data_IF_726523961797
#
_entry.id   IF_726523961797
#
_cell.length_a   1.000
_cell.length_b   1.000
_cell.length_c   1.000
_cell.angle_alpha   90.00
_cell.angle_beta   90.00
_cell.angle_gamma   90.00
#
_symmetry.space_group_name_H-M   'P 1'
#
loop_
_entity.id
_entity.type
_entity.pdbx_description
1 polymer ?
#
# COMPACT_ATOMS: atom_id res chain seq x y z
N UNK A 1 3.35 -10.93 17.25
CA UNK A 1 4.20 -10.66 16.12
C UNK A 1 5.51 -11.66 16.06
N UNK A 2 5.68 -12.33 15.16
CA UNK A 2 6.70 -13.37 15.06
C UNK A 2 8.04 -12.64 15.04
N UNK A 3 8.92 -13.66 15.68
CA UNK A 3 10.81 -12.97 15.00
C UNK A 3 11.00 -12.50 14.25
N UNK A 4 10.27 -12.65 13.27
CA UNK A 4 10.70 -12.35 11.83
C UNK A 4 10.38 -10.69 12.03
N UNK A 5 9.11 -10.77 11.93
CA UNK A 5 8.26 -9.15 12.02
C UNK A 5 8.62 -8.22 13.04
N UNK A 6 9.53 -8.59 14.18
CA UNK A 6 10.49 -7.62 15.26
C UNK A 6 11.75 -7.44 14.69
N UNK A 7 12.68 -8.30 13.70
CA UNK A 7 13.77 -7.82 13.10
C UNK A 7 13.56 -7.14 11.70
N UNK A 8 12.59 -6.82 11.21
CA UNK A 8 11.99 -5.70 10.19
C UNK A 8 11.90 -4.72 10.65
N UNK A 9 10.99 -4.75 11.75
CA UNK A 9 10.68 -3.52 12.31
C UNK A 9 11.55 -2.51 12.68
N UNK A 10 12.75 -3.43 13.33
CA UNK A 10 13.64 -2.81 13.97
C UNK A 10 14.22 -2.30 12.42
N UNK A 11 14.48 -2.99 11.37
CA UNK A 11 15.50 -2.50 10.35
C UNK A 11 14.92 -1.28 9.78
N UNK A 12 13.56 -1.27 9.52
CA UNK A 12 12.57 -0.64 8.70
C UNK A 12 12.85 1.02 9.56
N UNK A 13 12.20 0.72 10.97
CA UNK A 13 13.22 1.88 12.11
C UNK A 13 14.25 2.54 12.12
N UNK A 14 15.43 1.85 12.44
CA UNK A 14 16.70 2.43 12.25
C UNK A 14 17.39 2.42 10.65
N UNK A 15 16.69 2.08 9.59
CA UNK A 15 17.61 1.88 8.41
C UNK A 15 19.02 0.76 8.61
N UNK A 16 18.99 0.10 9.24
CA UNK A 16 20.00 -1.01 9.40
C UNK A 16 19.44 -2.41 9.95
N UNK A 17 20.06 -3.17 9.88
CA UNK A 17 19.58 -4.59 10.51
C UNK A 17 20.34 -4.63 11.62
N UNK A 18 19.88 -5.26 12.88
CA UNK A 18 19.98 -5.81 14.25
C UNK A 18 21.18 -6.37 14.03
N UNK A 19 21.58 -6.53 15.23
CA UNK A 19 23.36 -7.05 15.30
C UNK A 19 22.68 -8.58 15.85
N UNK A 20 23.51 -9.44 16.27
CA UNK A 20 23.31 -10.75 16.95
C UNK A 20 22.53 -10.36 18.67
N UNK A 21 23.33 -9.43 18.96
CA UNK A 21 22.58 -9.14 20.73
C UNK A 21 21.77 -8.65 20.82
N UNK A 22 21.58 -6.96 19.30
CA UNK A 22 20.08 -6.80 19.36
C UNK A 22 19.05 -7.80 18.70
N UNK A 23 19.24 -8.98 18.23
CA UNK A 23 18.39 -9.62 18.02
C UNK A 23 17.91 -10.55 18.93
N UNK A 24 18.99 -10.71 20.06
CA UNK A 24 18.65 -11.61 21.15
C UNK A 24 17.54 -10.90 22.07
N UNK A 25 17.50 -9.19 22.17
CA UNK A 25 16.69 -9.13 23.21
C UNK A 25 15.49 -8.54 22.56
N UNK A 26 15.20 -8.26 21.27
CA UNK A 26 14.37 -7.76 20.19
C UNK A 26 13.28 -9.19 20.27
N UNK A 27 13.61 -9.77 20.40
CA UNK A 27 13.33 -11.53 19.96
C UNK A 27 13.30 -12.17 21.44
N UNK A 28 13.74 -11.95 22.76
CA UNK A 28 13.72 -12.23 23.99
C UNK A 28 14.61 -13.75 24.17
N UNK A 29 15.69 -13.78 23.25
CA UNK A 29 16.36 -15.57 23.29
C UNK A 29 17.28 -15.00 24.61
N UNK A 30 18.00 -16.20 25.16
CA UNK A 30 18.40 -16.18 26.18
C UNK A 30 19.83 -16.22 25.94
N UNK A 31 20.48 -17.29 24.46
CA UNK A 31 21.88 -17.14 23.97
C UNK A 31 21.65 -17.32 22.59
N UNK A 32 23.04 -16.69 22.24
CA UNK A 32 23.73 -16.23 20.93
C UNK A 32 23.49 -17.35 19.89
N UNK A 33 23.39 -18.60 20.63
CA UNK A 33 23.01 -20.13 19.60
C UNK A 33 21.93 -20.01 19.36
N UNK A 34 20.64 -20.09 20.03
CA UNK A 34 19.19 -19.42 19.79
C UNK A 34 18.94 -18.43 18.66
N UNK A 35 19.50 -17.44 18.84
CA UNK A 35 19.56 -16.24 17.72
C UNK A 35 20.31 -16.82 16.23
N UNK A 36 21.39 -17.52 16.22
CA UNK A 36 21.91 -18.16 15.35
C UNK A 36 21.93 -19.23 14.52
N UNK A 37 21.09 -19.70 15.29
CA UNK A 37 19.74 -21.00 14.52
C UNK A 37 18.68 -19.87 14.35
N UNK A 38 18.07 -19.01 14.54
CA UNK A 38 16.47 -17.96 13.63
C UNK A 38 17.68 -17.14 12.50
N UNK A 39 18.42 -17.24 12.87
CA UNK A 39 19.37 -16.14 11.34
C UNK A 39 19.69 -17.58 10.47
N UNK A 40 19.66 -18.81 10.23
CA UNK A 40 20.38 -19.22 9.90
C UNK A 40 18.67 -19.67 8.53
N UNK A 41 17.80 -19.94 9.70
CA UNK A 41 16.61 -20.42 9.14
C UNK A 41 16.02 -19.14 8.41
N UNK A 42 16.22 -18.44 8.77
CA UNK A 42 15.87 -17.34 7.80
C UNK A 42 16.57 -16.85 6.75
N UNK A 43 17.70 -17.34 6.88
CA UNK A 43 18.90 -17.31 5.33
C UNK A 43 18.13 -18.34 4.28
N UNK A 44 17.64 -19.53 5.21
CA UNK A 44 17.57 -20.43 4.49
C UNK A 44 16.61 -20.59 3.71
N UNK A 45 15.87 -19.70 4.14
CA UNK A 45 14.25 -19.30 4.08
C UNK A 45 14.09 -18.19 2.53
N UNK A 46 15.17 -17.61 2.59
CA UNK A 46 15.46 -16.27 1.40
C UNK A 46 15.02 -15.21 1.98
N UNK A 47 15.25 -14.89 3.26
CA UNK A 47 14.51 -13.67 3.85
C UNK A 47 15.66 -12.95 4.43
N UNK A 48 16.74 -13.56 4.94
CA UNK A 48 18.29 -12.43 5.25
C UNK A 48 19.36 -13.05 4.18
N UNK A 49 20.48 -12.62 3.70
CA UNK A 49 21.61 -13.06 3.43
C UNK A 49 23.05 -12.43 4.34
N UNK A 50 24.09 -13.04 4.18
CA UNK A 50 25.09 -12.39 5.03
C UNK A 50 26.15 -11.93 3.50
N UNK A 51 26.65 -10.45 3.87
CA UNK A 51 27.90 -10.09 3.06
C UNK A 51 29.08 -10.20 3.00
N UNK A 52 29.74 -10.45 2.54
CA UNK A 52 31.72 -11.01 2.21
C UNK A 52 32.03 -10.65 3.76
N UNK A 53 31.51 -9.89 4.70
CA UNK A 53 32.21 -9.79 5.75
C UNK A 53 31.34 -10.56 7.04
N UNK A 54 30.26 -11.52 6.53
CA UNK A 54 29.19 -11.58 7.13
C UNK A 54 28.29 -11.47 8.20
N UNK A 55 27.99 -10.14 8.07
CA UNK A 55 27.26 -8.99 8.09
C UNK A 55 25.67 -9.57 7.66
N UNK A 56 24.72 -9.38 8.43
CA UNK A 56 23.20 -9.52 8.74
C UNK A 56 22.50 -8.43 7.51
N UNK A 57 21.86 -8.89 5.95
CA UNK A 57 21.20 -8.23 5.81
C UNK A 57 20.35 -8.62 5.13
N UNK A 58 18.88 -7.59 4.35
CA UNK A 58 18.00 -8.25 4.14
C UNK A 58 18.27 -8.96 2.92
N UNK A 59 17.54 -10.03 2.65
CA UNK A 59 17.80 -10.74 1.20
C UNK A 59 17.26 -10.03 0.04
N UNK A 60 18.00 -9.64 -0.93
CA UNK A 60 17.61 -8.64 -2.70
C UNK A 60 16.02 -9.74 -2.81
N UNK A 61 15.47 -8.66 -2.39
CA UNK A 61 13.63 -8.97 -2.58
C UNK A 61 12.75 -9.61 -1.28
N UNK A 62 13.26 -9.37 -0.51
CA UNK A 62 12.96 -9.72 1.17
C UNK A 62 11.68 -8.49 1.16
N UNK A 63 10.77 -9.09 0.61
CA UNK A 63 9.23 -7.77 0.26
C UNK A 63 9.35 -6.95 -0.80
N UNK A 64 10.07 -7.26 -1.30
CA UNK A 64 10.11 -6.47 -2.80
C UNK A 64 9.70 -7.57 -4.07
N UNK A 65 9.20 -7.14 -4.90
CA UNK A 65 9.15 -7.66 -6.05
C UNK A 65 9.71 -7.47 -7.44
N UNK A 66 10.40 -8.56 -8.32
CA UNK A 66 11.19 -7.82 -9.79
C UNK A 66 9.94 -7.40 -10.10
N UNK A 67 10.21 -5.99 -10.85
CA UNK A 67 9.64 -5.48 -12.22
C UNK A 67 10.04 -5.73 -13.23
N UNK A 68 9.75 -6.39 -13.91
CA UNK A 68 10.08 -7.45 -15.27
C UNK A 68 10.10 -6.33 -16.79
N UNK A 69 9.64 -5.04 -16.71
CA UNK A 69 9.18 -4.54 -17.70
C UNK A 69 7.58 -4.86 -17.62
N UNK A 70 7.43 -3.90 -19.36
CA UNK A 70 5.42 -3.83 -19.74
C UNK A 70 5.42 -5.04 -20.31
N UNK A 71 4.31 -5.67 -20.39
CA UNK A 71 3.07 -6.38 -20.85
C UNK A 71 2.12 -5.93 -21.79
N UNK A 72 1.90 -6.49 -23.03
CA UNK A 72 1.22 -5.53 -23.73
C UNK A 72 -0.24 -6.44 -23.72
N UNK A 73 -1.23 -5.76 -23.98
CA UNK A 73 -2.72 -6.47 -23.52
C UNK A 73 -3.28 -5.96 -25.02
N UNK A 74 -2.13 -7.40 -25.75
CA UNK A 74 -2.97 -7.68 -27.17
C UNK A 74 -2.11 -8.58 -27.89
N UNK A 75 -1.78 -8.52 -29.04
CA UNK A 75 -0.81 -9.31 -30.02
C UNK A 75 0.32 -9.49 -29.18
N UNK A 76 1.05 -11.18 -29.12
CA UNK A 76 1.68 -11.43 -28.33
C UNK A 76 3.31 -10.80 -28.88
N UNK A 77 3.94 -10.21 -27.86
CA UNK A 77 5.22 -9.69 -28.00
C UNK A 77 6.18 -10.45 -27.27
N UNK A 78 7.64 -10.76 -28.18
CA UNK A 78 8.43 -10.88 -27.19
C UNK A 78 8.60 -9.82 -26.21
N UNK A 79 8.87 -10.38 -24.86
CA UNK A 79 9.03 -9.95 -24.21
C UNK A 79 10.73 -10.28 -23.54
N UNK A 80 11.31 -9.30 -22.92
CA UNK A 80 13.11 -9.16 -22.63
C UNK A 80 12.34 -9.53 -21.33
N UNK A 81 13.03 -10.76 -21.03
CA UNK A 81 13.18 -10.95 -19.46
C UNK A 81 14.14 -10.29 -18.31
N UNK A 82 14.26 -9.24 -18.72
CA UNK A 82 15.44 -8.59 -17.91
C UNK A 82 15.00 -7.81 -16.90
N UNK A 83 14.81 -8.03 -15.55
CA UNK A 83 14.60 -7.38 -14.10
C UNK A 83 15.52 -5.95 -14.30
N UNK A 84 14.68 -5.39 -14.45
CA UNK A 84 14.79 -3.65 -14.49
C UNK A 84 14.95 -2.88 -13.33
N UNK A 85 14.21 -3.42 -12.11
CA UNK A 85 14.23 -2.77 -11.01
C UNK A 85 13.46 -3.73 -9.86
N UNK A 86 13.80 -3.77 -8.55
CA UNK A 86 12.98 -4.33 -7.80
C UNK A 86 11.65 -3.43 -7.22
N UNK A 87 10.42 -3.69 -6.53
CA UNK A 87 9.51 -2.91 -6.09
C UNK A 87 8.64 -3.28 -4.87
N UNK A 88 8.79 -2.10 -3.59
CA UNK A 88 7.90 -2.70 -2.81
C UNK A 88 6.61 -2.08 -2.72
N UNK A 89 5.96 -3.05 -3.01
CA UNK A 89 4.40 -2.79 -2.82
C UNK A 89 3.60 -2.20 -1.88
N UNK A 90 4.36 -2.17 -0.94
CA UNK A 90 4.09 -1.15 0.16
C UNK A 90 4.29 0.45 0.45
N UNK A 91 5.89 0.14 -0.20
CA UNK A 91 5.99 1.85 -0.68
C UNK A 91 5.62 2.37 -1.35
N UNK A 92 5.22 1.64 -2.52
CA UNK A 92 4.80 2.34 -3.59
C UNK A 92 3.14 2.51 -3.82
N UNK A 93 2.60 1.69 -3.34
CA UNK A 93 0.94 2.23 -2.76
C UNK A 93 0.64 2.80 -1.62
N UNK A 94 1.23 2.81 -0.17
CA UNK A 94 1.38 3.47 0.78
C UNK A 94 2.57 4.41 1.75
N UNK A 95 3.17 5.26 1.01
CA UNK A 95 3.84 6.29 0.92
C UNK A 95 3.86 6.55 2.55
N UNK A 96 2.56 6.66 2.96
CA UNK A 96 2.37 7.74 4.04
C UNK A 96 1.63 6.77 5.12
N UNK A 97 2.35 6.24 5.55
CA UNK A 97 1.01 4.60 6.62
C UNK A 97 0.66 5.55 7.66
N UNK A 98 0.89 6.21 8.34
CA UNK A 98 0.39 7.24 9.63
C UNK A 98 -1.06 7.44 9.11
N UNK A 99 -0.72 8.29 7.98
CA UNK A 99 -2.33 9.09 7.17
C UNK A 99 -3.03 7.85 6.27
N UNK A 100 -2.41 7.07 5.90
CA UNK A 100 -3.25 5.59 4.87
C UNK A 100 -4.01 4.96 5.55
N UNK A 101 -5.50 4.54 4.75
CA UNK A 101 -6.07 3.82 5.59
C UNK A 101 -6.75 2.92 4.36
N UNK A 102 -7.14 1.55 4.73
CA UNK A 102 -8.02 0.53 3.61
C UNK A 102 -9.16 1.11 3.40
N UNK A 103 -9.99 0.54 3.05
CA UNK A 103 -11.79 0.79 2.66
C UNK A 103 -12.28 -0.49 1.65
N UNK A 104 -13.53 -1.00 2.19
CA UNK A 104 -14.02 -1.49 0.79
C UNK A 104 -14.94 -1.41 0.15
N UNK A 105 -15.00 -1.34 -1.47
CA UNK A 105 -15.70 -0.44 -2.21
C UNK A 105 -17.56 -1.21 -1.70
N UNK A 106 -18.38 -1.07 -1.49
CA UNK A 106 -19.91 -1.12 -1.79
C UNK A 106 -20.39 -0.63 -2.43
N UNK A 107 -21.24 -1.11 -3.40
CA UNK A 107 -22.03 -0.33 -4.63
C UNK A 107 -21.25 0.06 -6.11
N UNK A 108 -21.90 0.17 -6.51
CA UNK A 108 -21.54 0.29 -8.16
C UNK A 108 -21.27 1.61 -8.55
N UNK A 109 -21.56 2.62 -7.85
CA UNK A 109 -21.40 4.40 -8.26
C UNK A 109 -20.37 4.75 -9.01
N UNK A 110 -19.32 3.61 -9.05
CA UNK A 110 -18.13 4.13 -8.88
C UNK A 110 -17.51 3.64 -10.39
N UNK A 111 -18.11 2.51 -11.19
CA UNK A 111 -17.49 1.39 -12.01
C UNK A 111 -17.13 1.98 -13.58
N UNK A 112 -17.49 3.28 -13.37
CA UNK A 112 -16.88 4.02 -14.65
C UNK A 112 -15.72 4.74 -14.67
N UNK A 113 -14.59 4.19 -13.21
CA UNK A 113 -13.43 5.15 -13.08
C UNK A 113 -12.97 3.40 -12.76
N UNK A 114 -13.93 2.01 -13.16
CA UNK A 114 -12.76 1.11 -13.05
C UNK A 114 -13.07 0.85 -11.20
N UNK A 115 -13.87 1.40 -10.73
CA UNK A 115 -13.97 0.82 -9.06
C UNK A 115 -15.25 0.16 -8.67
N UNK A 116 -15.11 -1.22 -8.51
CA UNK A 116 -16.10 -2.10 -8.66
C UNK A 116 -16.51 -2.64 -7.45
N UNK A 117 -17.93 -3.00 -6.85
CA UNK A 117 -17.76 -3.76 -5.53
C UNK A 117 -16.77 -4.82 -4.68
N UNK A 118 -16.73 -4.71 -3.73
CA UNK A 118 -15.92 -5.52 -3.34
C UNK A 118 -14.43 -5.12 -3.59
N UNK A 119 -13.66 -4.20 -4.13
CA UNK A 119 -12.79 -3.54 -3.84
C UNK A 119 -12.04 -3.17 -3.22
N UNK A 120 -10.88 -3.12 -2.95
CA UNK A 120 -10.25 -2.12 -1.56
C UNK A 120 -9.57 -0.92 -2.15
N UNK A 121 -9.91 0.34 -1.71
CA UNK A 121 -9.50 1.29 -1.91
C UNK A 121 -8.41 2.06 -1.26
N UNK A 122 -7.27 2.45 -1.28
CA UNK A 122 -5.94 2.91 -0.18
C UNK A 122 -6.69 4.47 -0.24
N UNK A 123 -6.82 4.38 0.91
CA UNK A 123 -6.75 6.39 1.15
C UNK A 123 -6.28 7.28 1.87
N UNK A 124 -5.27 8.23 1.45
CA UNK A 124 -4.99 9.29 2.29
C UNK A 124 -5.81 10.48 3.25
N UNK A 125 -5.94 10.30 4.55
CA UNK A 125 -6.28 11.13 5.14
C UNK A 125 -6.33 12.44 4.70
N UNK A 126 -7.42 13.59 4.40
CA UNK A 126 -7.32 14.72 3.70
C UNK A 126 -8.30 15.47 3.96
N UNK A 127 -8.43 16.48 4.44
CA UNK A 127 -9.72 17.78 4.56
C UNK A 127 -9.83 18.63 3.23
N UNK A 128 -9.44 18.58 2.21
CA UNK A 128 -9.23 18.91 1.33
C UNK A 128 -8.89 18.33 0.28
N UNK A 129 -9.12 18.42 -1.25
CA UNK A 129 -9.93 17.90 -2.42
C UNK A 129 -9.01 18.97 -3.55
N UNK A 130 -8.48 18.42 -4.75
CA UNK A 130 -8.56 19.52 -6.00
C UNK A 130 -9.91 18.43 -7.23
N UNK A 131 -10.12 19.12 -8.15
CA UNK A 131 -11.23 19.27 -8.76
C UNK A 131 -10.39 17.68 -9.43
N UNK A 132 -11.12 16.73 -9.37
CA UNK A 132 -11.00 15.14 -10.30
C UNK A 132 -10.21 13.99 -9.23
N UNK A 133 -10.34 14.61 -8.13
CA UNK A 133 -9.82 13.59 -6.87
C UNK A 133 -11.15 12.85 -6.64
N UNK A 134 -10.48 11.33 -6.63
CA UNK A 134 -11.87 10.30 -5.85
C UNK A 134 -11.52 10.97 -4.57
N UNK A 135 -12.50 10.93 -3.49
CA UNK A 135 -12.52 11.34 -2.37
C UNK A 135 -13.52 10.40 -1.56
N UNK A 136 -13.48 10.27 -0.35
CA UNK A 136 -14.36 9.57 0.72
C UNK A 136 -15.21 10.83 1.35
N UNK A 137 -16.29 11.17 1.30
CA UNK A 137 -16.62 12.10 2.00
C UNK A 137 -17.89 11.97 2.56
N UNK A 138 -18.05 12.75 3.46
CA UNK A 138 -19.35 12.50 4.56
C UNK A 138 -20.03 14.12 3.73
N UNK A 139 -21.44 13.59 3.16
CA UNK A 139 -22.76 14.96 2.81
C UNK A 139 -24.03 14.37 3.66
N UNK A 140 -24.14 15.67 4.19
CA UNK A 140 -25.64 15.84 5.10
C UNK A 140 -25.60 14.58 5.74
N UNK A 141 -24.56 14.07 6.26
CA UNK A 141 -24.51 12.95 7.68
C UNK A 141 -24.20 11.44 6.81
N UNK A 142 -24.38 11.25 5.50
CA UNK A 142 -23.99 9.97 4.87
C UNK A 142 -22.64 10.13 4.22
N UNK A 143 -21.80 8.87 4.30
CA UNK A 143 -20.58 8.69 4.15
C UNK A 143 -21.06 7.84 2.21
N UNK A 144 -19.70 8.48 1.24
CA UNK A 144 -19.47 8.03 0.57
C UNK A 144 -18.25 8.35 -0.58
N UNK A 145 -18.42 7.17 -1.63
CA UNK A 145 -16.83 7.50 -2.67
C UNK A 145 -17.64 7.99 -4.01
N UNK A 146 -16.58 9.54 -4.08
CA UNK A 146 -17.23 9.69 -5.40
C UNK A 146 -16.23 10.83 -6.06
N UNK A 147 -16.02 11.13 -7.37
CA UNK A 147 -14.97 12.58 -7.48
C UNK A 147 -15.89 13.66 -7.25
N UNK A 148 -14.41 14.63 -6.42
CA UNK A 148 -14.78 15.81 -6.03
C UNK A 148 -15.09 16.41 -7.08
N UNK A 149 -15.67 17.82 -7.40
CA UNK A 149 -15.89 18.48 -8.35
C UNK A 149 -15.65 20.15 -7.89
N UNK A 150 -14.90 20.93 -8.73
CA UNK A 150 -15.26 22.48 -8.20
C UNK A 150 -14.91 23.05 -9.23
N UNK A 151 -16.38 24.22 -9.50
CA UNK A 151 -15.90 25.50 -10.51
C UNK A 151 -15.06 26.71 -9.84
N UNK A 152 -14.32 26.12 -8.58
CA UNK A 152 -14.34 27.59 -7.85
C UNK A 152 -15.30 28.12 -7.17
N UNK A 153 -16.51 28.06 -7.06
CA UNK A 153 -17.68 28.85 -6.39
C UNK A 153 -18.35 27.58 -5.78
N UNK A 154 -18.14 26.69 -6.56
CA UNK A 154 -19.69 25.48 -6.07
C UNK A 154 -18.52 24.00 -5.78
N UNK A 155 -19.01 23.27 -5.28
CA UNK A 155 -18.21 21.98 -4.96
C UNK A 155 -19.87 20.76 -4.87
N UNK A 156 -19.62 20.07 -5.65
CA UNK A 156 -20.71 18.60 -5.24
C UNK A 156 -19.49 17.75 -5.98
N UNK A 157 -20.23 16.56 -5.92
CA UNK A 157 -19.63 14.68 -6.02
C UNK A 157 -20.30 14.47 -6.83
N UNK A 158 -19.20 13.90 -8.00
CA UNK A 158 -20.03 13.43 -9.33
C UNK A 158 -19.16 11.56 -9.46
N UNK A 159 -20.57 11.13 -9.36
CA UNK A 159 -20.52 9.43 -9.53
C UNK A 159 -19.64 9.06 -10.84
N UNK A 160 -19.10 7.88 -10.83
CA UNK A 160 -18.85 7.51 -12.33
C UNK A 160 -19.85 6.35 -12.91
N UNK A 161 -20.63 6.64 -12.76
CA UNK A 161 -21.86 5.70 -13.02
C UNK A 161 -23.27 6.72 -13.27
N UNK A 162 -23.53 6.39 -15.00
CA UNK A 162 -24.61 7.42 -15.31
C UNK A 162 -26.23 7.12 -15.31
N UNK A 163 -26.16 6.20 -14.26
CA UNK A 163 -27.08 5.63 -13.16
C UNK A 163 -27.48 6.64 -12.09
N UNK A 164 -25.94 7.12 -11.90
CA UNK A 164 -26.55 7.93 -10.29
C UNK A 164 -26.49 9.13 -10.98
N UNK A 165 -27.39 10.29 -10.13
CA UNK A 165 -26.88 11.73 -10.04
C UNK A 165 -25.70 12.32 -9.15
N UNK A 166 -25.20 12.97 -9.93
CA UNK A 166 -24.24 14.22 -8.86
C UNK A 166 -25.20 14.71 -7.75
N UNK A 167 -24.25 14.79 -6.70
CA UNK A 167 -24.73 15.02 -5.14
C UNK A 167 -24.13 16.54 -4.92
N UNK A 168 -24.80 17.59 -4.93
CA UNK A 168 -24.75 18.76 -4.10
C UNK A 168 -24.81 18.95 -2.96
N UNK A 169 -24.11 19.52 -2.13
CA UNK A 169 -24.64 19.29 -0.34
C UNK A 169 -25.72 20.41 -0.14
N UNK A 170 -26.77 19.63 0.08
CA UNK A 170 -27.69 20.89 1.05
C UNK A 170 -27.01 21.80 2.19
N UNK A 171 -26.74 20.91 3.15
CA UNK A 171 -26.04 21.45 4.50
C UNK A 171 -24.65 21.66 4.81
N UNK A 172 -24.03 20.34 4.64
CA UNK A 172 -22.62 20.13 4.72
C UNK A 172 -22.06 19.49 3.98
N UNK A 173 -20.56 19.46 3.42
CA UNK A 173 -19.88 17.97 2.90
C UNK A 173 -18.42 18.22 3.41
N UNK A 174 -17.83 17.55 3.83
CA UNK A 174 -16.57 17.14 4.51
C UNK A 174 -16.15 15.77 3.62
N UNK A 175 -14.77 16.41 3.58
CA UNK A 175 -13.56 15.40 2.77
C UNK A 175 -12.83 14.86 3.65
N UNK A 176 -12.98 13.22 3.93
CA UNK A 176 -12.03 12.70 5.18
C UNK A 176 -10.89 12.20 4.88
N UNK A 177 -10.83 11.91 3.00
CA UNK A 177 -9.69 11.14 2.26
C UNK A 177 -9.51 10.97 1.21
N UNK A 178 -8.60 11.58 0.15
CA UNK A 178 -8.22 11.09 -1.23
C UNK A 178 -8.20 9.38 -0.99
N UNK A 179 -8.25 8.98 -2.38
CA UNK A 179 -8.05 7.75 -2.72
C UNK A 179 -6.74 7.95 -3.76
N UNK A 180 -6.12 7.04 -3.27
CA UNK A 180 -4.53 6.79 -3.79
C UNK A 180 -4.26 5.88 -4.48
N UNK A 181 -5.27 4.87 -4.28
CA UNK A 181 -5.64 3.14 -5.18
C UNK A 181 -6.66 2.69 -5.06
N UNK A 182 -6.44 1.36 -5.91
CA UNK A 182 -7.13 0.38 -5.85
C UNK A 182 -6.55 -0.91 -5.93
N UNK A 183 -7.13 -2.00 -5.01
CA UNK A 183 -6.56 -3.26 -5.11
C UNK A 183 -7.96 -4.51 -5.51
N UNK A 184 -7.47 -4.99 -6.41
CA UNK A 184 -8.57 -6.34 -6.56
C UNK A 184 -7.42 -7.16 -6.74
N UNK A 185 -8.14 -8.47 -6.14
CA UNK A 185 -7.24 -9.80 -6.31
C UNK A 185 -8.16 -10.62 -7.31
N UNK A 186 -7.76 -11.70 -8.16
CA UNK A 186 -9.06 -12.00 -9.16
C UNK A 186 -8.62 -13.70 -8.93
#
# INVERSE_FOLDING_TARGET
MSHQEKIFKFYNRNKRMPSYAEIMDLVGFKSKNAVSKLVHKLIDAGILEKDAQGKILPAIGAGEIPLLGLVEAGIPSTADSQVLDTLSIEEYLIPKKEKTFILEVKGDSMIEAHIDEGDMVIAERSQTAKDGDIVIAEVDGGWTLKYFKTDGKKIWLLPANKNYKPIYPEYEMRIAAIVTGVIRKY
#
